data_IF_789094594981
#
_entry.id   IF_789094594981
#
_cell.length_a   1.000
_cell.length_b   1.000
_cell.length_c   1.000
_cell.angle_alpha   90.00
_cell.angle_beta   90.00
_cell.angle_gamma   90.00
#
_symmetry.space_group_name_H-M   'P 1'
#
loop_
_entity.id
_entity.type
_entity.pdbx_description
1 polymer ?
#
# COMPACT_ATOMS: atom_id res chain seq x y z
N UNK A 1 -28.66 -6.58 30.39
CA UNK A 1 -27.96 -5.14 29.36
C UNK A 1 -27.14 -5.90 29.10
N UNK A 2 -27.51 -6.21 27.67
CA UNK A 2 -27.02 -6.70 26.28
C UNK A 2 -25.57 -6.07 26.36
N UNK A 3 -24.62 -6.42 26.40
CA UNK A 3 -23.29 -5.72 25.45
C UNK A 3 -22.94 -7.08 24.29
N UNK A 4 -23.53 -5.76 23.22
CA UNK A 4 -23.06 -6.22 21.58
C UNK A 4 -21.48 -6.50 21.91
N UNK A 5 -21.41 -7.86 21.93
CA UNK A 5 -19.58 -8.17 21.29
C UNK A 5 -19.71 -7.78 19.99
N UNK A 6 -18.98 -6.91 19.62
CA UNK A 6 -18.63 -6.14 18.26
C UNK A 6 -18.16 -6.64 17.21
N UNK A 7 -19.15 -7.38 16.51
CA UNK A 7 -18.49 -7.88 15.08
C UNK A 7 -17.57 -6.99 14.30
N UNK A 8 -16.73 -6.38 15.26
CA UNK A 8 -15.00 -5.76 14.37
C UNK A 8 -14.93 -6.57 13.39
N UNK A 9 -14.57 -6.61 12.36
CA UNK A 9 -13.56 -6.03 11.57
C UNK A 9 -12.73 -7.14 11.37
N UNK A 10 -13.04 -8.39 11.39
CA UNK A 10 -12.32 -9.30 10.74
C UNK A 10 -11.42 -8.76 9.42
N UNK A 11 -12.06 -8.36 8.61
CA UNK A 11 -12.43 -8.40 6.65
C UNK A 11 -11.54 -6.94 6.94
N UNK A 12 -12.11 -5.89 7.84
CA UNK A 12 -11.36 -4.93 7.79
C UNK A 12 -9.81 -4.28 8.05
N UNK A 13 -9.86 -5.28 9.26
CA UNK A 13 -8.44 -5.42 9.92
C UNK A 13 -7.22 -6.62 8.78
N UNK A 14 -8.28 -7.04 8.12
CA UNK A 14 -7.29 -7.71 7.13
C UNK A 14 -6.67 -7.25 5.70
N UNK A 15 -7.87 -5.75 5.79
CA UNK A 15 -7.60 -5.05 4.56
C UNK A 15 -6.53 -3.77 5.28
N UNK A 16 -6.36 -3.52 6.63
CA UNK A 16 -5.36 -2.80 6.92
C UNK A 16 -4.35 -3.49 6.94
N UNK A 17 -4.30 -4.64 7.15
CA UNK A 17 -3.21 -5.24 6.55
C UNK A 17 -2.53 -5.52 5.36
N UNK A 18 -3.62 -5.04 4.69
CA UNK A 18 -2.78 -5.02 3.02
C UNK A 18 -1.75 -3.58 2.87
N UNK A 19 -2.34 -2.77 3.15
CA UNK A 19 -2.06 -1.47 3.09
C UNK A 19 -0.73 -1.33 4.08
N UNK A 20 -0.24 -2.24 4.99
CA UNK A 20 0.46 -2.09 6.45
C UNK A 20 1.96 -3.01 5.54
N UNK A 21 1.58 -3.70 4.63
CA UNK A 21 2.66 -4.58 3.79
C UNK A 21 2.42 -5.84 5.17
N UNK A 22 1.61 -6.27 5.39
CA UNK A 22 1.82 -7.38 6.47
C UNK A 22 1.31 -8.67 6.01
N UNK A 23 0.95 -8.49 4.80
CA UNK A 23 0.67 -9.89 4.38
C UNK A 23 1.30 -10.28 2.84
N UNK A 24 1.26 -11.50 2.78
CA UNK A 24 1.69 -11.87 1.32
C UNK A 24 0.93 -11.70 -0.19
N UNK A 25 1.35 -11.18 -1.11
CA UNK A 25 0.87 -10.34 -2.24
C UNK A 25 -0.59 -10.73 -2.81
N UNK A 26 -0.44 -12.55 -2.80
CA UNK A 26 -1.82 -12.68 -2.88
C UNK A 26 -3.04 -12.70 -1.40
N UNK A 27 -2.41 -12.70 -0.46
CA UNK A 27 -3.51 -12.28 0.82
C UNK A 27 -3.58 -11.02 0.35
N UNK A 28 -2.50 -9.86 0.32
CA UNK A 28 -2.60 -8.73 0.36
C UNK A 28 -4.40 -8.32 -1.02
N UNK A 29 -3.81 -8.90 -2.02
CA UNK A 29 -4.79 -8.67 -3.67
C UNK A 29 -6.06 -9.07 -3.19
N UNK A 30 -6.46 -10.42 -1.89
CA UNK A 30 -7.38 -10.80 -1.83
C UNK A 30 -7.93 -10.01 -0.67
N UNK A 31 -7.41 -9.53 0.37
CA UNK A 31 -7.52 -8.55 1.25
C UNK A 31 -7.96 -7.10 0.74
N UNK A 32 -7.37 -6.69 0.20
CA UNK A 32 -8.15 -5.11 -0.74
C UNK A 32 -8.99 -5.75 -1.98
N UNK A 33 -9.12 -6.65 -2.55
CA UNK A 33 -10.22 -6.79 -3.34
C UNK A 33 -11.93 -6.92 -2.94
N UNK A 34 -11.62 -7.31 -1.12
CA UNK A 34 -12.99 -7.59 -0.48
C UNK A 34 -13.43 -5.76 -0.28
N UNK A 35 -12.58 -4.57 -0.35
CA UNK A 35 -12.65 -3.24 -0.21
C UNK A 35 -14.11 -2.76 -1.34
N UNK A 36 -15.07 -1.66 -1.20
CA UNK A 36 -15.30 -1.74 -1.81
C UNK A 36 -15.22 -0.61 -3.38
N UNK A 37 -15.27 -1.14 -4.00
CA UNK A 37 -14.53 0.28 -5.20
C UNK A 37 -15.25 1.32 -5.44
N UNK A 38 -14.85 2.55 -5.83
CA UNK A 38 -15.01 3.53 -5.77
C UNK A 38 -15.04 4.22 -7.04
N UNK A 39 -13.82 4.04 -7.49
CA UNK A 39 -13.42 4.50 -9.06
C UNK A 39 -12.35 3.27 -9.36
N UNK A 40 -12.32 3.22 -10.71
CA UNK A 40 -11.83 2.92 -11.03
C UNK A 40 -10.77 3.39 -12.46
N UNK A 41 -9.64 3.72 -13.21
CA UNK A 41 -9.23 4.48 -13.63
C UNK A 41 -7.88 3.52 -14.79
N UNK A 42 -8.02 3.94 -15.76
CA UNK A 42 -6.87 3.18 -16.80
C UNK A 42 -5.65 4.28 -17.62
N UNK A 43 -4.62 4.36 -17.20
CA UNK A 43 -4.11 5.52 -17.63
C UNK A 43 -2.82 4.52 -18.66
N UNK A 44 -3.39 4.79 -19.87
CA UNK A 44 -2.36 4.46 -21.26
C UNK A 44 -1.06 5.52 -21.11
N UNK A 45 -0.61 6.59 -20.05
CA UNK A 45 0.03 7.76 -20.28
C UNK A 45 1.72 7.25 -19.83
N UNK A 46 2.24 7.77 -20.65
CA UNK A 46 3.43 7.11 -20.76
C UNK A 46 4.27 6.18 -20.72
N UNK A 47 3.49 5.26 -21.39
CA UNK A 47 3.64 3.64 -21.54
C UNK A 47 5.22 3.27 -21.90
N UNK A 48 5.64 4.03 -22.87
CA UNK A 48 6.82 4.15 -22.86
C UNK A 48 7.98 4.37 -21.87
N UNK A 49 8.00 5.24 -20.94
CA UNK A 49 8.63 5.83 -19.82
C UNK A 49 7.95 4.83 -18.51
N UNK A 50 6.91 4.68 -18.33
CA UNK A 50 6.19 3.63 -17.09
C UNK A 50 5.53 2.52 -16.97
N UNK A 51 5.26 2.45 -18.37
CA UNK A 51 4.43 0.88 -19.10
C UNK A 51 3.15 1.60 -18.65
N UNK A 52 1.91 1.02 -19.39
CA UNK A 52 0.73 1.76 -18.63
C UNK A 52 0.18 1.14 -17.23
N UNK A 53 -0.92 1.77 -16.63
CA UNK A 53 -1.33 1.39 -15.61
C UNK A 53 -3.08 1.21 -15.45
N UNK A 54 -3.27 0.73 -14.38
CA UNK A 54 -4.32 0.72 -13.91
C UNK A 54 -4.88 1.18 -12.37
N UNK A 55 -5.48 1.95 -11.59
CA UNK A 55 -5.77 2.45 -10.66
C UNK A 55 -6.89 2.25 -9.78
N UNK A 56 -7.30 1.58 -8.93
CA UNK A 56 -8.16 1.43 -8.67
C UNK A 56 -8.45 1.86 -7.17
N UNK A 57 -9.79 3.02 -6.60
CA UNK A 57 -9.91 3.38 -5.62
C UNK A 57 -11.05 3.35 -4.44
N UNK A 58 -10.38 2.73 -3.22
CA UNK A 58 -11.48 2.47 -2.66
C UNK A 58 -12.24 2.75 -1.45
N UNK A 59 -13.62 2.54 -1.02
CA UNK A 59 -13.87 2.94 -0.26
C UNK A 59 -13.26 2.82 1.34
N UNK A 60 -12.84 3.79 2.21
CA UNK A 60 -12.45 3.43 3.51
C UNK A 60 -12.93 2.68 4.47
N UNK A 61 -14.14 3.22 4.91
CA UNK A 61 -15.37 2.25 5.13
C UNK A 61 -14.59 2.39 7.12
N UNK A 62 -14.57 1.20 7.66
CA UNK A 62 -13.71 1.20 8.91
C UNK A 62 -12.39 0.86 9.17
N UNK A 63 -11.65 0.51 7.93
CA UNK A 63 -10.67 0.30 7.74
C UNK A 63 -9.38 0.94 8.64
N UNK A 64 -8.76 0.70 9.48
CA UNK A 64 -7.65 1.12 9.94
C UNK A 64 -6.21 0.34 9.47
N UNK A 65 -5.47 1.76 9.31
CA UNK A 65 -3.86 1.41 8.87
C UNK A 65 -2.59 1.98 9.55
N UNK A 66 -2.17 0.80 10.40
CA UNK A 66 -1.34 1.29 11.98
C UNK A 66 -2.38 1.80 13.05
N UNK A 67 -3.49 1.40 13.03
CA UNK A 67 -4.35 1.64 14.04
C UNK A 67 -5.44 3.33 13.64
N UNK A 68 -4.49 4.36 12.64
CA UNK A 68 -5.27 5.37 12.21
C UNK A 68 -5.84 5.06 11.52
N UNK A 69 -6.99 5.79 10.94
CA UNK A 69 -8.25 5.85 9.76
C UNK A 69 -7.50 6.52 8.61
N UNK A 70 -7.84 5.88 7.18
CA UNK A 70 -7.16 6.74 6.05
C UNK A 70 -7.96 7.62 5.07
N UNK A 71 -7.56 8.82 4.49
CA UNK A 71 -8.68 9.34 3.94
C UNK A 71 -9.04 9.14 2.54
N UNK A 72 -7.56 8.23 1.85
CA UNK A 72 -8.24 7.14 0.94
C UNK A 72 -7.38 6.06 0.86
N UNK A 73 -8.02 5.01 -0.04
CA UNK A 73 -7.19 3.91 -0.27
C UNK A 73 -6.80 3.73 -1.83
N UNK A 74 -5.94 3.18 -2.15
CA UNK A 74 -5.80 2.44 -3.43
C UNK A 74 -5.22 1.93 -3.82
N UNK A 75 -5.63 0.97 -5.35
CA UNK A 75 -4.13 0.14 -5.84
C UNK A 75 -4.10 0.16 -6.98
N UNK A 76 -2.91 0.43 -7.42
CA UNK A 76 -2.55 0.45 -8.60
C UNK A 76 -1.59 -0.53 -9.11
N UNK A 77 -1.97 -1.19 -10.20
CA UNK A 77 -0.89 -2.18 -11.21
C UNK A 77 -0.49 -1.15 -12.52
N UNK A 78 0.93 -1.41 -12.21
CA UNK A 78 1.90 -0.92 -13.72
C UNK A 78 2.52 -2.24 -14.35
N UNK A 79 2.18 -1.90 -15.59
CA UNK A 79 2.83 -3.19 -16.26
C UNK A 79 4.23 -2.56 -16.83
N UNK A 80 5.08 -3.88 -17.35
CA UNK A 80 6.26 -3.05 -17.74
C UNK A 80 6.42 -2.17 -18.64
N UNK A 81 7.29 -1.49 -18.65
CA UNK A 81 7.42 -0.83 -20.16
C UNK A 81 7.74 -1.56 -21.37
N UNK A 82 7.39 -0.95 -22.47
CA UNK A 82 7.22 -1.71 -23.67
C UNK A 82 8.78 -2.06 -24.33
N UNK A 83 9.88 -1.20 -23.72
CA UNK A 83 11.19 -1.57 -24.47
C UNK A 83 11.87 -1.77 -23.54
N UNK A 84 11.77 -2.21 -22.20
CA UNK A 84 12.63 -2.27 -20.98
C UNK A 84 13.07 -3.98 -21.26
N UNK A 85 13.94 -4.05 -20.81
CA UNK A 85 14.82 -5.38 -21.23
C UNK A 85 14.87 -6.14 -19.83
N UNK A 86 14.25 -5.99 -18.65
CA UNK A 86 13.44 -6.98 -17.82
C UNK A 86 11.95 -6.35 -18.33
N UNK A 87 11.20 -7.45 -18.33
CA UNK A 87 9.32 -7.10 -17.98
C UNK A 87 9.58 -7.20 -16.78
N UNK A 88 8.81 -6.41 -15.69
CA UNK A 88 8.91 -6.14 -14.36
C UNK A 88 7.39 -5.61 -14.32
N UNK A 89 6.66 -5.79 -13.70
CA UNK A 89 5.41 -5.67 -13.39
C UNK A 89 5.16 -4.62 -11.59
N UNK A 90 4.83 -4.03 -11.31
CA UNK A 90 4.70 -3.16 -10.33
C UNK A 90 3.03 -2.72 -9.78
N UNK A 91 2.85 -4.15 -8.66
CA UNK A 91 1.84 -3.99 -7.76
C UNK A 91 1.96 -2.89 -6.71
N UNK A 92 0.71 -2.01 -6.39
CA UNK A 92 1.15 -0.89 -5.34
C UNK A 92 0.13 -0.56 -4.37
N UNK A 93 0.01 -1.02 -3.51
CA UNK A 93 -1.66 -0.77 -2.81
C UNK A 93 -0.99 0.93 -1.94
N UNK A 94 -1.82 1.59 -1.46
CA UNK A 94 -1.50 2.66 -1.24
C UNK A 94 -2.72 3.41 -0.07
N UNK A 95 -2.24 3.64 1.54
CA UNK A 95 -3.10 4.37 2.08
C UNK A 95 -2.55 5.99 2.29
N UNK A 96 -3.53 7.06 2.08
CA UNK A 96 -3.21 8.25 2.31
C UNK A 96 -3.95 8.83 3.41
N UNK A 97 -3.50 9.53 4.33
CA UNK A 97 -3.38 10.16 5.60
C UNK A 97 -3.28 11.46 5.71
N UNK A 98 -4.28 12.20 6.65
CA UNK A 98 -4.24 13.82 6.82
C UNK A 98 -3.00 14.27 7.46
N UNK A 99 -2.53 15.50 7.05
CA UNK A 99 -1.34 15.96 7.51
C UNK A 99 -1.36 16.18 8.93
N UNK A 100 -1.93 15.13 10.14
CA UNK A 100 -1.54 14.74 11.17
C UNK A 100 -0.02 14.64 12.09
N UNK A 101 0.26 15.51 13.02
CA UNK A 101 1.31 15.21 13.65
C UNK A 101 1.26 13.58 14.53
N UNK A 102 0.09 13.06 15.18
CA UNK A 102 -0.58 12.32 15.98
C UNK A 102 -0.41 11.06 15.23
N UNK A 103 -0.72 11.17 14.01
CA UNK A 103 -0.90 9.76 13.27
C UNK A 103 0.50 9.40 12.19
N UNK A 104 1.02 10.16 12.12
CA UNK A 104 2.40 10.35 11.34
C UNK A 104 3.43 10.20 12.88
N UNK A 105 3.58 10.55 13.96
CA UNK A 105 4.50 9.45 15.08
C UNK A 105 3.48 8.34 15.36
N UNK A 106 2.39 7.51 15.39
CA UNK A 106 2.03 6.23 15.40
C UNK A 106 2.11 5.37 14.63
N UNK A 107 2.46 5.83 13.32
CA UNK A 107 3.16 4.63 11.66
C UNK A 107 4.86 4.66 12.07
N UNK A 108 5.78 5.75 12.44
CA UNK A 108 6.94 5.62 12.85
C UNK A 108 7.12 5.16 13.96
N UNK A 109 6.36 4.91 15.40
CA UNK A 109 6.55 4.56 16.04
C UNK A 109 6.33 2.28 16.35
N UNK A 110 4.88 2.71 14.90
CA UNK A 110 4.53 1.05 14.90
C UNK A 110 5.38 -0.05 14.27
N UNK A 111 6.74 0.65 13.62
CA UNK A 111 7.19 -0.23 12.67
C UNK A 111 9.08 0.11 12.93
N UNK A 112 9.80 -0.53 12.42
CA UNK A 112 11.44 -0.82 12.56
C UNK A 112 11.36 -0.34 11.41
N UNK A 113 11.26 1.27 11.21
CA UNK A 113 12.24 1.94 10.08
C UNK A 113 13.87 2.00 9.99
N UNK A 114 14.23 1.85 8.54
CA UNK A 114 15.51 2.23 8.52
C UNK A 114 15.78 3.73 8.50
N UNK A 115 16.08 4.25 9.40
CA UNK A 115 16.20 5.72 9.56
C UNK A 115 17.42 6.37 8.61
N UNK A 116 17.95 5.44 7.78
CA UNK A 116 19.32 6.02 6.72
C UNK A 116 18.65 6.64 5.77
N UNK A 117 17.43 6.58 5.30
CA UNK A 117 17.15 7.07 3.83
C UNK A 117 15.42 8.46 4.58
N UNK A 118 15.03 8.44 5.73
CA UNK A 118 14.69 9.67 6.10
C UNK A 118 15.85 10.70 6.51
N UNK A 119 16.28 11.29 5.56
CA UNK A 119 16.69 12.18 5.85
C UNK A 119 16.15 13.64 5.70
N UNK A 120 16.79 14.78 6.39
CA UNK A 120 16.00 16.08 6.53
C UNK A 120 16.20 16.30 4.80
N UNK A 121 14.97 16.60 4.33
CA UNK A 121 14.47 17.55 3.05
C UNK A 121 13.98 16.14 1.81
N UNK A 122 14.22 14.51 2.55
CA UNK A 122 13.81 14.11 2.02
C UNK A 122 12.75 13.29 2.01
N UNK A 123 11.55 12.60 1.69
CA UNK A 123 10.61 12.03 2.13
C UNK A 123 10.13 10.65 2.63
N UNK A 124 11.20 10.00 2.45
CA UNK A 124 10.70 8.56 2.02
C UNK A 124 11.44 7.52 3.38
N UNK A 125 10.83 6.88 4.00
CA UNK A 125 11.06 6.09 4.60
C UNK A 125 10.66 4.43 4.37
N UNK A 126 11.88 3.73 4.54
CA UNK A 126 11.46 2.10 4.13
C UNK A 126 11.62 1.24 5.57
N UNK A 127 10.80 0.34 5.39
CA UNK A 127 10.56 -0.64 6.07
C UNK A 127 11.75 -1.75 6.65
N UNK A 128 12.68 -1.62 7.37
CA UNK A 128 13.58 -2.33 7.95
C UNK A 128 13.74 -3.87 7.11
N UNK A 129 14.65 -4.50 6.72
CA UNK A 129 14.11 -5.83 5.77
C UNK A 129 13.72 -6.79 6.96
N UNK A 130 14.64 -7.21 8.10
CA UNK A 130 14.49 -8.16 9.09
C UNK A 130 13.35 -7.30 9.72
N UNK A 131 12.73 -6.55 10.08
CA UNK A 131 11.04 -6.20 10.40
C UNK A 131 9.86 -6.69 9.06
N UNK A 132 10.24 -7.16 7.75
CA UNK A 132 9.58 -7.24 6.77
C UNK A 132 9.10 -8.86 7.42
N UNK A 133 7.98 -9.43 6.89
CA UNK A 133 7.35 -10.67 7.25
C UNK A 133 7.52 -11.40 6.07
N UNK A 134 7.29 -12.51 5.62
CA UNK A 134 8.21 -13.67 5.07
C UNK A 134 7.30 -13.66 3.45
N UNK A 135 7.38 -13.01 2.41
CA UNK A 135 6.84 -12.68 1.36
C UNK A 135 5.94 -11.41 1.26
N UNK A 136 5.91 -10.70 2.09
CA UNK A 136 5.54 -9.49 1.86
C UNK A 136 6.43 -8.17 0.99
N UNK A 137 5.63 -7.40 0.81
CA UNK A 137 6.82 -6.36 -0.56
C UNK A 137 7.23 -5.41 0.41
N UNK A 138 7.63 -4.73 -0.22
CA UNK A 138 8.03 -3.04 0.27
C UNK A 138 7.30 -2.27 1.16
N UNK A 139 7.80 -2.26 2.18
CA UNK A 139 6.69 -0.80 2.82
C UNK A 139 7.31 -0.08 2.50
N UNK A 140 6.78 1.64 2.58
CA UNK A 140 7.10 2.78 1.93
C UNK A 140 6.46 3.53 2.89
N UNK A 141 7.26 4.82 3.27
CA UNK A 141 6.61 5.61 3.90
C UNK A 141 6.93 7.48 3.42
N UNK A 142 5.72 7.70 2.67
CA UNK A 142 6.15 8.86 2.38
C UNK A 142 5.69 10.57 2.94
N UNK A 143 6.85 11.15 3.28
CA UNK A 143 6.45 12.35 4.36
C UNK A 143 6.90 13.56 3.56
N UNK A 144 5.94 14.70 3.02
CA UNK A 144 6.12 15.64 2.15
C UNK A 144 5.82 16.99 3.05
N UNK A 145 6.36 17.97 3.69
CA UNK A 145 5.44 18.59 4.57
C UNK A 145 5.08 19.67 3.10
N UNK A 146 3.74 19.75 3.70
CA UNK A 146 2.06 20.59 3.51
C UNK A 146 1.44 19.79 2.93
N UNK A 147 1.85 18.58 2.42
CA UNK A 147 1.30 17.46 1.68
C UNK A 147 0.55 16.04 2.33
N UNK A 148 -0.59 15.52 2.03
CA UNK A 148 -0.97 14.10 2.95
C UNK A 148 0.34 13.14 2.96
N UNK A 149 0.56 12.49 3.56
CA UNK A 149 1.62 11.35 3.50
C UNK A 149 0.98 10.06 3.28
N UNK A 150 1.76 8.84 3.09
CA UNK A 150 1.16 8.19 2.51
C UNK A 150 1.97 6.66 2.51
N UNK A 151 1.27 5.85 2.79
CA UNK A 151 2.03 4.20 2.76
C UNK A 151 1.64 3.65 2.12
N UNK A 152 3.09 2.73 1.07
CA UNK A 152 2.78 2.35 -0.21
C UNK A 152 3.49 1.27 0.46
N UNK A 153 2.87 0.12 -0.14
CA UNK A 153 3.41 -1.37 -0.08
C UNK A 153 3.50 -1.91 -1.72
N UNK A 154 4.69 -2.03 -2.07
CA UNK A 154 4.96 -2.45 -3.45
C UNK A 154 5.60 -3.85 -3.80
N UNK A 155 4.60 -4.60 -4.58
CA UNK A 155 5.25 -5.58 -5.21
C UNK A 155 5.68 -5.37 -6.18
N UNK A 156 6.75 -5.98 -6.92
CA UNK A 156 7.86 -6.69 -8.31
C UNK A 156 7.56 -8.40 -8.52
N UNK A 157 7.07 -8.53 -9.68
CA UNK A 157 7.15 -9.26 -10.30
C UNK A 157 7.58 -9.70 -12.00
N UNK A 158 8.21 -10.58 -12.00
CA UNK A 158 8.18 -10.79 -13.64
C UNK A 158 6.93 -11.63 -13.64
N UNK A 159 6.44 -11.26 -15.78
CA UNK A 159 5.64 -11.65 -16.39
C UNK A 159 5.89 -13.85 -15.85
N UNK A 160 6.76 -14.26 -15.20
CA UNK A 160 6.21 -15.59 -14.90
C UNK A 160 5.40 -15.93 -13.99
N UNK A 161 6.36 -15.06 -13.23
CA UNK A 161 5.80 -14.74 -11.21
C UNK A 161 3.76 -14.83 -11.74
N UNK A 162 3.71 -13.68 -12.27
CA UNK A 162 2.21 -13.15 -12.60
C UNK A 162 1.49 -14.13 -13.12
N UNK A 163 1.94 -14.81 -14.40
CA UNK A 163 1.26 -16.13 -14.73
C UNK A 163 1.38 -16.93 -13.91
N UNK A 164 1.72 -17.10 -13.02
CA UNK A 164 2.03 -18.34 -11.72
C UNK A 164 0.56 -18.03 -10.50
N UNK A 165 0.41 -16.46 -10.64
CA UNK A 165 -0.39 -16.37 -9.93
C UNK A 165 -1.97 -16.26 -10.45
N UNK A 166 -2.31 -16.28 -11.69
CA UNK A 166 -3.21 -16.55 -12.07
C UNK A 166 -3.78 -16.33 -13.43
#
# INVERSE_FOLDING_TARGET
>A
MAAVASATSANAQTAGQAFECALPYQATMNAAGKLEVLRQSSSPGMALLSGPSNTVEFAVGETKVFGAVPTSLTFKLQEPRQNAPRKTYTATVNAYFPDDAATDQAIIAANSWHLGLCGPGLSLCIRAKDAAPDGAGELRYHRQKGTPFWLECVFEFSEEEIKALG
#
